data_IF_308334027823
#
_entry.id   IF_308334027823
#
_cell.length_a   1.000
_cell.length_b   1.000
_cell.length_c   1.000
_cell.angle_alpha   90.00
_cell.angle_beta   90.00
_cell.angle_gamma   90.00
#
_symmetry.space_group_name_H-M   'P 1'
#
loop_
_entity.id
_entity.type
_entity.pdbx_description
1 polymer ?
#
# COMPACT_ATOMS: atom_id res chain seq x y z
N UNK A 1 71.54 -33.94 -7.45
CA UNK A 1 70.00 -33.62 -7.41
C UNK A 1 69.17 -33.62 -6.12
N UNK A 2 69.13 -32.15 -6.09
CA UNK A 2 68.77 -30.58 -5.60
C UNK A 2 68.16 -30.11 -5.53
N UNK A 3 66.70 -29.82 -4.86
CA UNK A 3 65.99 -28.79 -5.08
C UNK A 3 64.92 -29.03 -3.94
N UNK A 4 65.02 -28.77 -2.49
CA UNK A 4 65.38 -27.64 -1.47
C UNK A 4 64.16 -26.14 -2.02
N UNK A 5 63.29 -26.23 -1.38
CA UNK A 5 62.47 -25.06 -1.05
C UNK A 5 63.16 -23.55 -0.85
N UNK A 6 62.48 -22.32 -0.99
CA UNK A 6 61.58 -21.19 0.30
C UNK A 6 61.74 -20.06 -1.00
N UNK A 7 60.41 -19.41 -0.70
CA UNK A 7 60.62 -18.32 -0.72
C UNK A 7 59.94 -17.08 -1.45
N UNK A 8 58.88 -16.76 -1.55
CA UNK A 8 58.42 -14.80 -1.05
C UNK A 8 58.68 -13.89 -2.03
N UNK A 9 57.40 -13.08 -2.41
CA UNK A 9 56.92 -11.43 -2.38
C UNK A 9 57.01 -11.18 -3.44
N UNK A 10 55.89 -10.54 -3.95
CA UNK A 10 55.27 -9.34 -4.32
C UNK A 10 55.74 -7.98 -5.08
N UNK A 11 55.00 -7.15 -5.95
CA UNK A 11 54.95 -6.14 -6.24
C UNK A 11 55.02 -6.70 -8.30
N UNK A 12 54.34 -6.06 -9.06
CA UNK A 12 53.37 -4.43 -9.10
C UNK A 12 52.39 -4.86 -10.11
N UNK A 13 51.25 -4.19 -10.49
CA UNK A 13 50.80 -2.52 -11.59
C UNK A 13 49.88 -3.66 -12.82
N UNK A 14 48.32 -3.40 -13.04
CA UNK A 14 48.50 -2.87 -14.37
C UNK A 14 46.82 -2.48 -13.93
N UNK A 15 46.55 -0.95 -13.87
CA UNK A 15 45.03 -1.03 -14.28
C UNK A 15 44.87 -1.18 -15.96
N UNK A 16 43.44 -1.27 -15.98
CA UNK A 16 42.67 -1.10 -17.42
C UNK A 16 41.31 -1.62 -17.14
N UNK A 17 40.16 -0.90 -17.18
CA UNK A 17 38.92 -1.14 -17.57
C UNK A 17 37.44 -1.55 -16.29
N UNK A 18 36.55 -0.21 -16.37
CA UNK A 18 35.73 -0.22 -16.26
C UNK A 18 34.66 -0.91 -17.07
N UNK A 19 34.30 -2.41 -15.87
CA UNK A 19 33.35 -3.06 -16.79
C UNK A 19 31.42 -2.02 -16.17
N UNK A 20 31.34 -1.16 -17.08
CA UNK A 20 29.70 -0.91 -16.66
C UNK A 20 28.82 -2.16 -16.56
N UNK A 21 28.46 -2.27 -15.51
CA UNK A 21 27.57 -3.50 -15.28
C UNK A 21 25.61 -2.49 -15.87
N UNK A 22 25.65 -3.16 -16.40
CA UNK A 22 23.99 -2.43 -17.08
C UNK A 22 23.06 -2.23 -15.75
N UNK A 23 22.90 -0.58 -15.81
CA UNK A 23 21.45 -0.55 -14.63
C UNK A 23 20.30 -1.83 -15.32
N UNK A 24 20.38 -2.41 -14.70
CA UNK A 24 18.91 -2.93 -14.62
C UNK A 24 18.30 -2.42 -13.41
N UNK A 25 16.79 -1.44 -14.37
CA UNK A 25 15.80 -0.68 -13.60
C UNK A 25 15.63 -1.53 -12.60
N UNK A 26 15.97 -1.09 -11.28
CA UNK A 26 15.47 -1.47 -9.83
C UNK A 26 13.77 -1.33 -10.14
N UNK A 27 13.05 -2.11 -10.39
CA UNK A 27 11.88 -2.06 -10.16
C UNK A 27 11.46 -2.54 -8.52
N UNK A 28 11.91 -1.20 -7.88
CA UNK A 28 12.36 -1.38 -6.40
C UNK A 28 9.95 -2.01 -6.33
N UNK A 29 9.93 -3.02 -5.64
CA UNK A 29 8.47 -3.21 -5.59
C UNK A 29 8.30 -3.09 -4.17
N UNK A 30 7.80 -1.54 -4.34
CA UNK A 30 7.28 -1.57 -2.52
C UNK A 30 5.99 -1.90 -2.36
N UNK A 31 6.26 -1.93 -1.23
CA UNK A 31 5.41 -2.71 -0.04
C UNK A 31 4.28 -1.21 0.28
N UNK A 32 3.23 -2.45 0.40
CA UNK A 32 1.75 -1.27 0.88
C UNK A 32 2.71 -0.37 2.36
N UNK A 33 3.17 -1.13 3.03
CA UNK A 33 3.78 -0.39 4.43
C UNK A 33 4.38 0.73 3.64
N UNK A 34 5.37 0.46 2.69
CA UNK A 34 6.41 1.80 2.13
C UNK A 34 5.63 2.56 1.72
N UNK A 35 4.20 2.65 0.96
CA UNK A 35 3.24 3.35 0.66
C UNK A 35 2.11 4.36 1.13
N UNK A 36 2.39 3.52 3.05
CA UNK A 36 1.69 4.50 3.95
C UNK A 36 2.72 5.00 4.92
N UNK A 37 3.38 6.10 4.72
CA UNK A 37 4.09 6.65 5.59
C UNK A 37 3.19 8.12 5.76
N UNK A 38 3.30 7.83 7.57
CA UNK A 38 3.48 9.10 7.71
C UNK A 38 4.03 10.23 8.13
N UNK A 39 3.08 11.00 6.86
CA UNK A 39 4.31 12.18 7.02
C UNK A 39 3.63 13.55 8.29
N UNK A 40 5.05 13.26 8.84
CA UNK A 40 5.17 13.79 10.91
C UNK A 40 5.28 15.11 10.69
N UNK A 41 5.59 15.65 9.35
CA UNK A 41 6.32 17.27 9.33
C UNK A 41 5.12 18.05 8.81
N UNK A 42 4.11 17.40 8.06
CA UNK A 42 2.73 18.15 7.28
C UNK A 42 0.84 17.95 7.69
N UNK A 43 0.89 18.53 8.38
CA UNK A 43 -0.22 19.35 8.80
C UNK A 43 -0.83 19.70 7.25
N UNK A 44 -2.01 18.68 6.70
CA UNK A 44 -2.05 18.53 5.66
C UNK A 44 -1.65 18.14 4.38
N UNK A 45 -1.97 17.29 3.85
CA UNK A 45 -1.31 16.27 2.70
C UNK A 45 -2.00 16.48 1.19
N UNK A 46 -1.78 16.67 0.14
CA UNK A 46 -2.01 16.81 -0.91
C UNK A 46 -3.32 16.06 -0.94
N UNK A 47 -4.32 16.39 -0.84
CA UNK A 47 -5.48 15.63 -0.97
C UNK A 47 -6.57 16.23 -2.26
N UNK A 48 -6.86 15.22 -3.25
CA UNK A 48 -8.18 15.64 -4.49
C UNK A 48 -9.21 15.99 -3.82
N UNK A 49 -9.72 16.55 -4.48
CA UNK A 49 -11.49 17.42 -3.94
C UNK A 49 -12.30 16.37 -4.40
N UNK A 50 -12.41 14.79 -4.84
CA UNK A 50 -13.45 14.08 -5.08
C UNK A 50 -12.56 12.66 -4.73
N UNK A 51 -13.29 11.56 -5.19
CA UNK A 51 -12.80 10.24 -5.24
C UNK A 51 -13.05 10.51 -6.96
N UNK A 52 -11.94 9.47 -7.01
CA UNK A 52 -11.53 9.12 -8.68
C UNK A 52 -11.38 7.39 -8.41
N UNK A 53 -12.24 6.51 -9.58
CA UNK A 53 -11.84 5.16 -10.01
C UNK A 53 -11.43 4.99 -11.61
N UNK A 54 -10.30 4.98 -11.66
CA UNK A 54 -9.63 4.84 -12.80
C UNK A 54 -10.03 3.16 -13.51
N UNK A 55 -9.54 2.22 -12.71
CA UNK A 55 -10.11 0.79 -13.15
C UNK A 55 -10.24 0.32 -11.66
N UNK A 56 -11.27 -0.94 -11.95
CA UNK A 56 -11.53 -1.33 -10.97
C UNK A 56 -11.33 -3.55 -11.23
N UNK A 57 -10.41 -4.02 -10.62
CA UNK A 57 -10.80 -5.33 -10.96
C UNK A 57 -12.30 -6.09 -10.75
N UNK A 58 -12.77 -5.42 -9.44
CA UNK A 58 -13.86 -5.60 -9.21
C UNK A 58 -15.25 -5.44 -9.40
N UNK A 59 -15.97 -5.53 -9.30
CA UNK A 59 -17.47 -5.39 -9.38
C UNK A 59 -17.26 -4.02 -8.20
N UNK A 60 -17.98 -2.75 -8.53
CA UNK A 60 -17.83 -2.02 -7.95
C UNK A 60 -19.43 -2.16 -7.12
N UNK A 61 -20.39 -2.74 -7.62
CA UNK A 61 -21.32 -2.83 -6.70
C UNK A 61 -21.08 -3.98 -5.46
N UNK A 62 -20.40 -5.02 -5.98
CA UNK A 62 -19.16 -5.30 -4.70
C UNK A 62 -18.92 -4.87 -3.63
N UNK A 63 -17.87 -3.79 -3.87
CA UNK A 63 -16.78 -3.22 -3.48
C UNK A 63 -18.20 -2.06 -2.34
N UNK A 64 -19.46 -1.80 -3.18
CA UNK A 64 -19.80 -0.18 -2.24
C UNK A 64 -20.99 -0.76 -1.30
N UNK A 65 -20.81 0.13 -0.15
CA UNK A 65 -21.46 -0.01 1.01
C UNK A 65 -20.93 0.05 2.24
N UNK A 66 -21.63 -0.10 3.26
CA UNK A 66 -21.18 -0.14 4.61
C UNK A 66 -20.52 -1.60 5.12
N UNK A 67 -19.44 -1.32 5.87
CA UNK A 67 -18.30 -2.53 6.45
C UNK A 67 -17.98 -2.34 7.70
N UNK A 68 -17.53 -3.66 8.67
CA UNK A 68 -17.67 -3.35 9.19
C UNK A 68 -16.75 -4.91 9.55
N UNK A 69 -15.72 -4.48 10.54
CA UNK A 69 -14.55 -5.44 11.05
C UNK A 69 -15.14 -6.47 12.35
N UNK A 70 -15.95 -5.28 13.23
CA UNK A 70 -16.93 -6.12 14.14
C UNK A 70 -18.66 -6.35 14.03
N UNK A 71 -18.80 -7.14 13.65
CA UNK A 71 -20.43 -7.24 13.26
C UNK A 71 -21.46 -7.47 14.12
N UNK A 72 -20.60 -7.52 15.75
CA UNK A 72 -21.31 -7.56 17.22
C UNK A 72 -21.14 -6.05 17.58
N UNK A 73 -20.55 -5.30 16.93
CA UNK A 73 -20.13 -4.48 17.64
C UNK A 73 -21.80 -2.74 17.26
N UNK A 74 -21.48 -2.02 17.97
CA UNK A 74 -22.71 -1.42 17.71
C UNK A 74 -22.90 -0.04 16.77
N UNK A 75 -21.47 0.39 15.54
CA UNK A 75 -21.22 0.71 14.43
C UNK A 75 -20.10 0.06 13.68
N UNK A 76 -20.37 0.82 12.39
CA UNK A 76 -19.70 0.11 11.34
C UNK A 76 -18.35 0.78 11.00
N UNK A 77 -17.13 0.56 10.50
CA UNK A 77 -16.17 1.42 10.71
C UNK A 77 -15.96 2.29 8.96
N UNK A 78 -16.44 1.96 7.49
CA UNK A 78 -16.77 2.99 7.20
C UNK A 78 -17.62 2.50 5.99
N UNK A 79 -18.63 3.60 5.26
CA UNK A 79 -19.02 3.93 4.44
C UNK A 79 -18.35 3.89 3.13
N UNK A 80 -18.17 2.95 2.26
CA UNK A 80 -17.46 2.98 0.48
C UNK A 80 -18.76 3.23 -0.23
N UNK A 81 -18.90 4.53 -0.93
CA UNK A 81 -19.81 4.72 -1.66
C UNK A 81 -18.91 5.68 -3.20
N UNK A 82 -19.47 5.83 -4.25
CA UNK A 82 -18.72 6.33 -5.56
C UNK A 82 -18.44 8.01 -4.93
N UNK A 83 -18.99 8.62 -3.69
CA UNK A 83 -18.28 10.00 -3.75
C UNK A 83 -17.30 9.76 -3.03
N UNK A 84 -17.12 9.23 -1.38
CA UNK A 84 -16.37 8.57 -0.83
C UNK A 84 -16.11 7.91 0.12
N UNK A 85 -14.64 7.27 0.68
CA UNK A 85 -14.61 6.59 2.16
C UNK A 85 -15.03 7.07 3.48
N UNK A 86 -16.45 7.26 2.97
CA UNK A 86 -16.43 7.93 4.59
C UNK A 86 -16.45 6.76 6.26
N UNK A 87 -15.43 7.62 7.03
CA UNK A 87 -15.37 7.08 8.15
C UNK A 87 -16.52 7.08 9.23
N UNK A 88 -17.11 6.49 9.64
CA UNK A 88 -18.19 6.44 10.97
C UNK A 88 -17.27 7.37 12.56
N UNK A 89 -17.74 7.80 13.04
CA UNK A 89 -17.73 8.62 14.23
C UNK A 89 -16.23 9.35 14.03
N UNK A 90 -15.90 9.88 12.70
CA UNK A 90 -14.85 10.32 12.73
C UNK A 90 -14.76 11.93 13.18
N UNK A 91 -14.00 12.83 13.92
CA UNK A 91 -14.24 13.89 14.30
C UNK A 91 -13.70 14.93 13.38
N UNK A 92 -15.03 15.28 12.56
CA UNK A 92 -14.43 16.60 11.85
C UNK A 92 -15.33 16.15 10.72
N UNK A 93 -15.33 15.93 9.36
CA UNK A 93 -15.49 15.96 7.83
C UNK A 93 -14.85 14.14 7.94
N UNK A 94 -15.89 13.29 8.05
CA UNK A 94 -15.34 11.93 7.63
C UNK A 94 -15.23 11.55 6.17
N UNK A 95 -16.07 12.29 5.79
CA UNK A 95 -15.58 11.95 3.86
C UNK A 95 -14.39 11.92 3.05
N UNK A 96 -13.81 11.22 3.53
CA UNK A 96 -12.65 10.48 3.15
C UNK A 96 -12.59 10.09 1.35
N UNK A 97 -11.75 11.30 0.47
CA UNK A 97 -11.69 11.13 -0.94
C UNK A 97 -10.63 9.89 -1.15
N UNK A 98 -11.11 9.19 -2.16
CA UNK A 98 -10.00 7.96 -2.50
C UNK A 98 -9.65 7.73 -3.72
N UNK A 99 -8.54 7.16 -4.60
CA UNK A 99 -8.59 6.38 -5.99
C UNK A 99 -8.69 5.39 -5.53
N UNK A 100 -9.51 4.51 -6.79
CA UNK A 100 -9.34 2.62 -7.23
C UNK A 100 -8.89 2.90 -8.31
N UNK A 101 -7.95 1.60 -8.00
CA UNK A 101 -7.02 1.49 -8.93
C UNK A 101 -6.57 0.01 -9.54
N UNK A 102 -7.40 -0.88 -10.10
CA UNK A 102 -7.29 -2.12 -10.71
C UNK A 102 -7.73 -2.67 -8.98
N UNK A 103 -6.50 -3.01 -8.20
CA UNK A 103 -6.92 -3.97 -6.67
C UNK A 103 -6.35 -2.76 -5.63
N UNK A 104 -6.31 -2.12 -6.03
CA UNK A 104 -5.41 -0.96 -5.11
C UNK A 104 -6.94 -0.07 -4.70
N UNK A 105 -6.68 0.02 -3.77
CA UNK A 105 -7.83 2.03 -3.14
C UNK A 105 -6.56 2.36 -2.02
N UNK A 106 -6.31 3.59 -2.57
CA UNK A 106 -6.00 4.78 -2.03
C UNK A 106 -6.74 5.79 -1.21
N UNK A 107 -6.89 5.74 0.26
CA UNK A 107 -7.28 6.58 0.74
C UNK A 107 -6.70 8.13 1.22
N UNK A 108 -6.91 8.76 1.28
CA UNK A 108 -6.58 10.28 1.50
C UNK A 108 -7.44 10.73 3.51
N UNK A 109 -6.53 10.39 3.85
CA UNK A 109 -6.87 11.15 5.34
C UNK A 109 -6.55 12.76 5.31
N UNK A 110 -6.75 13.10 6.67
CA UNK A 110 -6.00 14.62 6.60
C UNK A 110 -4.75 15.15 6.53
N UNK A 111 -4.32 14.28 7.27
CA UNK A 111 -2.64 14.04 7.77
C UNK A 111 -2.15 13.04 7.00
N UNK A 112 -2.48 11.78 6.43
CA UNK A 112 -1.67 10.80 5.76
C UNK A 112 -2.91 10.29 4.46
N UNK A 113 -1.79 8.94 3.98
CA UNK A 113 -2.87 8.49 3.19
C UNK A 113 -2.23 6.81 3.32
N UNK A 114 -3.77 6.22 3.39
CA UNK A 114 -3.79 4.93 3.55
C UNK A 114 -4.17 3.90 2.15
N UNK A 115 -3.46 3.28 1.78
CA UNK A 115 -3.04 2.35 0.47
C UNK A 115 -3.66 0.91 0.94
N UNK A 116 -4.76 0.48 0.17
CA UNK A 116 -4.96 -1.30 0.59
C UNK A 116 -4.99 -1.88 -0.19
N UNK A 117 -4.83 -3.43 -0.47
CA UNK A 117 -4.26 -4.02 -2.17
C UNK A 117 -6.30 -5.18 -1.71
N UNK A 118 -7.28 -4.59 -2.16
CA UNK A 118 -8.45 -5.14 -2.18
C UNK A 118 -8.31 -7.12 -2.84
N UNK A 119 -8.13 -7.46 -1.73
CA UNK A 119 -7.86 -9.25 -2.15
C UNK A 119 -9.85 -10.17 -2.78
N UNK A 120 -10.41 -9.53 -1.93
CA UNK A 120 -11.83 -10.31 -2.18
C UNK A 120 -13.24 -9.26 -1.84
N UNK A 121 -13.78 -9.12 -3.09
CA UNK A 121 -15.18 -8.10 -2.81
C UNK A 121 -16.45 -9.24 -3.16
N UNK A 122 -17.34 -9.60 -2.54
CA UNK A 122 -18.37 -10.36 -2.36
C UNK A 122 -19.36 -9.57 -2.50
N UNK A 123 -20.84 -9.97 -1.99
CA UNK A 123 -21.91 -9.60 -1.58
C UNK A 123 -22.34 -8.92 0.01
N UNK A 124 -21.20 -9.96 0.92
CA UNK A 124 -21.56 -10.09 2.32
C UNK A 124 -19.72 -9.64 2.75
N UNK A 125 -18.65 -9.93 2.13
CA UNK A 125 -17.26 -9.90 2.59
C UNK A 125 -16.38 -9.00 1.54
N UNK A 126 -15.74 -8.06 2.45
CA UNK A 126 -14.70 -7.00 1.87
C UNK A 126 -13.26 -8.11 2.02
N UNK A 127 -12.63 -8.02 1.91
CA UNK A 127 -10.55 -8.34 2.34
C UNK A 127 -9.79 -6.69 1.55
N UNK A 128 -9.10 -6.39 2.78
CA UNK A 128 -8.11 -5.38 2.17
C UNK A 128 -7.12 -5.50 2.88
N UNK A 129 -5.76 -5.99 2.40
CA UNK A 129 -4.92 -5.86 2.76
C UNK A 129 -3.93 -4.69 2.87
N UNK A 130 -4.05 -3.60 4.29
CA UNK A 130 -3.69 -2.82 4.65
C UNK A 130 -1.91 -2.49 4.90
N UNK A 131 -1.64 -3.40 5.71
CA UNK A 131 -0.03 -3.19 5.42
C UNK A 131 0.36 -4.66 5.64
N UNK A 132 1.78 -4.59 6.81
CA UNK A 132 1.96 -5.90 7.25
C UNK A 132 1.63 -6.51 8.18
N UNK A 133 0.55 -6.23 8.58
CA UNK A 133 -0.37 -6.72 9.66
C UNK A 133 -1.02 -7.89 9.22
N UNK A 134 -1.57 -8.22 8.03
CA UNK A 134 -2.45 -8.85 7.50
C UNK A 134 -3.19 -8.60 6.86
N UNK A 135 -4.38 -9.45 6.24
CA UNK A 135 -5.19 -8.92 5.73
C UNK A 135 -6.60 -9.04 6.79
N UNK A 136 -7.25 -7.61 6.41
CA UNK A 136 -8.72 -7.24 7.44
C UNK A 136 -9.87 -7.66 6.53
N UNK A 137 -10.63 -8.14 7.32
CA UNK A 137 -11.73 -9.33 6.83
C UNK A 137 -12.79 -8.11 7.43
N UNK A 138 -13.34 -7.68 6.40
CA UNK A 138 -14.89 -6.79 6.38
C UNK A 138 -15.93 -7.82 6.23
N UNK A 139 -16.83 -7.61 6.84
CA UNK A 139 -18.66 -8.02 7.00
C UNK A 139 -19.47 -7.29 6.25
N UNK A 140 -20.33 -6.77 6.07
CA UNK A 140 -21.40 -5.92 5.58
C UNK A 140 -21.92 -6.09 6.88
N UNK A 141 -22.18 -4.09 7.31
CA UNK A 141 -22.84 -4.28 7.90
C UNK A 141 -24.59 -4.75 7.46
N UNK A 142 -25.03 -5.48 8.80
CA UNK A 142 -26.63 -5.68 8.59
C UNK A 142 -27.13 -4.81 9.80
N UNK A 143 -27.87 -3.60 9.63
CA UNK A 143 -28.87 -3.39 10.35
C UNK A 143 -30.07 -4.15 10.72
#
# INVERSE_FOLDING_TARGET
>A
MTISCEKKESVKTATIENLKLPEKEKKTTETVSEKNTDSISKQNIDRPKQSKIIESKFDLALLFGIWTYDPEGPHADFDLTKKSFYVVDYNGDGDMPYIINKDTIKVFYNDYTSVGIIQKATKDTLQINWDKNGITNYTKWKK
#
